data_IF_416382801686
#
_entry.id   IF_416382801686
#
_cell.length_a   1.000
_cell.length_b   1.000
_cell.length_c   1.000
_cell.angle_alpha   90.00
_cell.angle_beta   90.00
_cell.angle_gamma   90.00
#
_symmetry.space_group_name_H-M   'P 1'
#
loop_
_entity.id
_entity.type
_entity.pdbx_description
1 polymer ?
#
# COMPACT_ATOMS: atom_id res chain seq x y z
N UNK A 1 16.86 15.30 -26.15
CA UNK A 1 16.02 15.96 -25.24
C UNK A 1 15.27 14.75 -24.43
N UNK A 2 16.01 15.08 -22.65
CA UNK A 2 15.58 13.91 -21.84
C UNK A 2 13.93 14.22 -21.11
N UNK A 3 13.16 13.38 -21.83
CA UNK A 3 11.59 13.95 -21.09
C UNK A 3 11.64 14.12 -19.81
N UNK A 4 11.69 14.99 -19.07
CA UNK A 4 11.35 15.45 -17.69
C UNK A 4 10.04 15.47 -17.25
N UNK A 5 9.85 13.79 -16.91
CA UNK A 5 8.06 13.70 -16.68
C UNK A 5 8.07 14.01 -15.09
N UNK A 6 7.36 14.92 -15.09
CA UNK A 6 6.84 15.95 -13.76
C UNK A 6 6.22 14.91 -13.22
N UNK A 7 7.24 14.54 -12.05
CA UNK A 7 6.91 13.69 -10.88
C UNK A 7 6.07 12.43 -10.85
N UNK A 8 6.05 11.54 -10.63
CA UNK A 8 5.36 10.48 -10.47
C UNK A 8 4.73 10.22 -8.88
N UNK A 9 3.28 10.54 -9.34
CA UNK A 9 2.79 10.20 -7.60
C UNK A 9 1.70 9.17 -7.94
N UNK A 10 2.66 8.33 -6.79
CA UNK A 10 2.08 6.67 -6.59
C UNK A 10 1.04 6.76 -5.51
N UNK A 11 -0.17 6.17 -5.38
CA UNK A 11 -0.85 6.11 -4.31
C UNK A 11 -0.90 4.11 -4.40
N UNK A 12 -0.48 4.16 -2.75
CA UNK A 12 -0.75 2.42 -2.36
C UNK A 12 -1.90 3.15 -1.39
N UNK A 13 -2.17 1.46 -0.93
CA UNK A 13 -3.36 1.08 0.04
C UNK A 13 -2.99 -0.23 0.24
N UNK A 14 -2.95 -0.14 1.79
CA UNK A 14 -2.79 -2.28 2.45
C UNK A 14 -4.30 -2.04 3.08
N UNK A 15 -5.09 -3.54 2.39
CA UNK A 15 -6.02 -3.76 3.08
C UNK A 15 -6.14 -5.10 3.28
N UNK A 16 -6.89 -5.86 4.31
CA UNK A 16 -6.77 -7.46 4.25
C UNK A 16 -7.08 -7.90 3.13
N UNK A 17 -7.28 -9.40 2.49
CA UNK A 17 -8.10 -9.62 1.66
C UNK A 17 -9.16 -10.04 1.73
N UNK A 18 -10.24 -9.81 2.86
CA UNK A 18 -11.47 -10.32 2.93
C UNK A 18 -12.11 -8.58 2.87
N UNK A 19 -11.14 -7.38 2.88
CA UNK A 19 -11.71 -6.14 2.83
C UNK A 19 -11.53 -5.66 1.17
N UNK A 20 -10.62 -6.49 0.39
CA UNK A 20 -10.85 -6.36 -1.19
C UNK A 20 -12.02 -5.04 -1.60
N UNK A 21 -13.32 -5.22 -0.94
CA UNK A 21 -14.15 -4.22 -1.84
C UNK A 21 -13.82 -3.14 -1.35
N UNK A 22 -13.67 -2.90 -0.29
CA UNK A 22 -13.15 -1.48 0.49
C UNK A 22 -12.17 -1.02 -0.18
N UNK A 23 -10.66 -1.66 -0.61
CA UNK A 23 -9.69 -1.37 -1.30
C UNK A 23 -9.99 -1.22 -2.78
N UNK A 24 -10.96 -1.38 -3.65
CA UNK A 24 -11.14 -1.09 -4.90
C UNK A 24 -11.76 0.02 -4.78
N UNK A 25 -13.40 0.12 -4.05
CA UNK A 25 -13.73 1.35 -3.71
C UNK A 25 -12.49 2.67 -3.71
N UNK A 26 -11.46 2.78 -2.83
CA UNK A 26 -10.32 3.67 -2.15
C UNK A 26 -9.61 3.89 -3.88
N UNK A 27 -9.26 2.44 -4.54
CA UNK A 27 -8.92 2.77 -6.05
C UNK A 27 -9.73 3.22 -6.82
N UNK A 28 -10.80 2.99 -7.16
CA UNK A 28 -11.79 3.70 -7.65
C UNK A 28 -11.93 5.06 -7.45
N UNK A 29 -11.96 5.51 -6.29
CA UNK A 29 -11.55 6.84 -5.63
C UNK A 29 -10.31 7.89 -6.66
N UNK A 30 -9.65 7.49 -6.07
CA UNK A 30 -8.10 7.69 -6.36
C UNK A 30 -7.76 7.93 -7.65
N UNK A 31 -8.58 6.98 -8.79
CA UNK A 31 -8.64 6.82 -10.15
C UNK A 31 -9.35 8.06 -10.37
N UNK A 32 -10.33 8.58 -9.83
CA UNK A 32 -11.76 9.92 -10.32
C UNK A 32 -11.02 10.89 -10.08
N UNK A 33 -10.14 11.19 -9.22
CA UNK A 33 -9.56 12.40 -8.54
C UNK A 33 -8.61 12.89 -9.80
N UNK A 34 -7.96 11.84 -10.58
CA UNK A 34 -7.18 12.16 -11.84
C UNK A 34 -5.95 12.32 -10.95
N UNK A 35 -5.36 12.87 -9.85
CA UNK A 35 -4.06 13.02 -9.45
C UNK A 35 -2.71 12.44 -9.42
N UNK A 36 -3.58 10.70 -9.65
CA UNK A 36 -2.45 9.76 -8.78
C UNK A 36 -1.81 8.94 -10.57
N UNK A 37 -0.47 8.97 -10.92
CA UNK A 37 -0.37 8.37 -12.06
C UNK A 37 -0.48 6.75 -12.09
N UNK A 38 -0.53 6.08 -10.77
CA UNK A 38 -0.71 4.45 -10.11
C UNK A 38 -1.18 4.74 -8.61
N UNK A 39 -2.29 3.08 -8.85
CA UNK A 39 -2.30 3.31 -7.95
C UNK A 39 -2.37 1.35 -7.15
N UNK A 40 -1.31 1.52 -6.20
CA UNK A 40 -1.09 -0.05 -5.63
C UNK A 40 -2.05 -0.78 -4.57
N UNK A 41 -2.97 -1.85 -4.74
CA UNK A 41 -3.68 -2.49 -3.67
C UNK A 41 -2.04 -3.57 -2.95
N UNK A 42 -2.11 -3.32 -1.76
CA UNK A 42 -1.19 -4.65 -0.96
C UNK A 42 -2.13 -4.71 0.00
N UNK A 43 -1.90 -6.25 0.15
CA UNK A 43 -2.44 -7.18 1.06
C UNK A 43 -1.30 -8.45 1.98
N UNK A 44 -2.02 -9.01 3.20
CA UNK A 44 -0.98 -9.96 3.14
C UNK A 44 0.17 -10.88 2.98
N UNK A 45 -0.86 -11.08 1.37
CA UNK A 45 0.07 -12.01 0.99
C UNK A 45 1.16 -11.48 -0.04
N UNK A 46 1.24 -10.08 -0.66
CA UNK A 46 2.35 -9.15 -1.24
C UNK A 46 2.73 -8.94 -0.06
N UNK A 47 3.26 -9.12 0.74
CA UNK A 47 4.31 -8.74 1.46
C UNK A 47 5.72 -9.33 1.36
N UNK A 48 6.82 -8.78 1.49
CA UNK A 48 7.91 -9.36 1.09
C UNK A 48 8.31 -10.89 1.71
N UNK A 49 8.51 -11.81 1.59
CA UNK A 49 8.65 -13.07 1.87
C UNK A 49 10.39 -12.87 3.30
N UNK A 50 11.16 -12.14 3.16
CA UNK A 50 11.69 -11.82 4.43
C UNK A 50 11.21 -11.30 4.96
N UNK A 51 10.45 -10.51 4.99
CA UNK A 51 9.42 -9.71 6.02
C UNK A 51 8.66 -10.62 7.11
N UNK A 52 7.96 -11.73 6.00
CA UNK A 52 7.04 -12.46 6.66
C UNK A 52 7.69 -13.40 7.19
N UNK A 53 9.03 -14.23 6.94
CA UNK A 53 10.00 -14.77 7.79
C UNK A 53 10.43 -14.06 9.40
N UNK A 54 10.55 -13.27 9.58
CA UNK A 54 10.79 -12.38 10.49
C UNK A 54 9.37 -11.56 11.37
N UNK A 55 8.31 -11.30 11.00
CA UNK A 55 7.13 -10.67 11.24
C UNK A 55 6.29 -11.53 11.09
N UNK A 56 5.61 -12.74 10.17
CA UNK A 56 4.64 -12.97 9.83
C UNK A 56 4.04 -13.81 11.19
N UNK A 57 4.46 -13.75 12.38
CA UNK A 57 3.87 -14.63 13.32
C UNK A 57 2.97 -13.47 14.26
N UNK A 58 3.54 -12.30 13.69
CA UNK A 58 2.76 -10.70 14.43
C UNK A 58 1.44 -10.19 13.49
N UNK A 59 1.46 -10.60 12.39
CA UNK A 59 0.63 -10.31 11.14
C UNK A 59 -0.70 -11.11 11.35
N UNK A 60 -1.84 -10.53 11.93
CA UNK A 60 -3.09 -11.27 12.48
C UNK A 60 -4.01 -10.83 11.74
N UNK A 61 -5.05 -11.16 10.68
CA UNK A 61 -5.73 -10.55 10.05
C UNK A 61 -6.62 -10.51 11.53
N UNK A 62 -7.99 -9.24 11.42
CA UNK A 62 -9.05 -8.68 12.43
C UNK A 62 -8.84 -8.26 14.08
N UNK A 63 -7.21 -8.23 13.77
CA UNK A 63 -6.80 -7.63 14.87
C UNK A 63 -6.62 -5.88 14.21
N UNK A 64 -6.96 -4.83 14.95
CA UNK A 64 -6.71 -3.86 15.39
C UNK A 64 -5.46 -3.27 14.76
N UNK A 65 -4.91 -2.69 13.56
CA UNK A 65 -3.67 -2.73 13.18
C UNK A 65 -2.78 -3.61 12.49
N UNK A 66 -3.35 -4.91 12.18
CA UNK A 66 -3.22 -6.24 11.94
C UNK A 66 -1.76 -6.43 12.47
N UNK A 67 -1.72 -6.33 13.99
CA UNK A 67 -0.81 -6.80 14.89
C UNK A 67 -0.10 -5.48 15.67
N UNK A 68 0.44 -5.20 14.94
CA UNK A 68 1.63 -4.04 15.01
C UNK A 68 1.85 -3.37 13.98
N UNK A 69 1.33 -2.89 13.07
CA UNK A 69 1.51 -1.64 12.40
C UNK A 69 2.68 -2.29 11.52
N UNK A 70 3.17 -2.79 11.94
CA UNK A 70 4.82 -3.06 11.28
C UNK A 70 4.94 -3.52 9.80
N UNK A 71 3.66 -3.69 9.17
CA UNK A 71 3.21 -4.03 7.38
C UNK A 71 3.52 -2.34 7.12
N UNK A 72 3.41 -1.37 7.97
CA UNK A 72 3.08 0.22 6.90
C UNK A 72 4.90 0.41 6.51
N UNK A 73 5.61 0.51 6.97
CA UNK A 73 6.88 0.99 6.86
C UNK A 73 7.32 -0.30 5.97
N UNK A 74 7.25 -1.67 6.17
CA UNK A 74 7.37 -2.49 4.70
C UNK A 74 6.63 -2.22 3.47
N UNK A 75 5.47 -1.77 3.67
CA UNK A 75 4.86 -1.32 1.68
C UNK A 75 5.05 -0.52 1.67
N UNK A 76 5.49 0.74 2.68
CA UNK A 76 6.43 2.07 2.00
C UNK A 76 7.41 1.65 1.25
N UNK A 77 8.42 0.75 2.03
CA UNK A 77 9.53 0.43 1.28
C UNK A 77 9.82 -0.41 0.15
N UNK A 78 8.47 -1.28 -0.05
CA UNK A 78 8.71 -2.23 -1.43
C UNK A 78 7.89 -1.01 -1.99
N UNK A 79 7.11 0.13 -2.16
CA UNK A 79 6.56 0.65 -3.09
C UNK A 79 7.80 1.63 -3.69
N UNK A 80 8.31 1.80 -2.56
CA UNK A 80 10.01 2.78 -3.17
C UNK A 80 10.68 2.16 -4.03
N UNK A 81 10.84 1.24 -3.24
CA UNK A 81 11.94 0.05 -4.28
C UNK A 81 11.16 0.15 -5.92
N UNK A 82 10.18 0.10 -5.81
CA UNK A 82 9.34 0.46 -7.44
C UNK A 82 9.46 1.29 -7.91
N UNK A 83 9.75 2.61 -7.53
CA UNK A 83 9.19 4.18 -7.90
C UNK A 83 10.45 4.05 -8.91
N UNK A 84 10.77 5.27 -9.85
CA UNK A 84 11.67 6.03 -10.39
C UNK A 84 12.06 7.05 -8.95
N UNK A 85 13.40 7.17 -8.83
CA UNK A 85 14.29 8.53 -8.63
C UNK A 85 13.00 9.53 -8.93
N UNK A 86 13.07 10.55 -7.74
CA UNK A 86 12.13 11.94 -7.54
C UNK A 86 10.35 12.01 -7.80
N UNK A 87 9.97 10.69 -7.23
CA UNK A 87 8.53 10.53 -7.10
C UNK A 87 8.32 10.75 -6.02
N UNK A 88 6.83 10.96 -5.61
CA UNK A 88 6.09 11.18 -4.15
C UNK A 88 5.16 10.41 -4.13
N UNK A 89 4.67 9.45 -2.93
CA UNK A 89 4.33 8.51 -2.74
C UNK A 89 3.13 9.08 -1.51
N UNK A 90 1.96 8.71 -1.70
CA UNK A 90 0.91 9.03 -0.63
C UNK A 90 0.54 7.55 -0.52
N UNK A 91 0.12 7.48 1.09
CA UNK A 91 -0.58 6.37 1.56
C UNK A 91 -1.67 6.63 2.53
N UNK A 92 -2.63 5.95 2.04
CA UNK A 92 -3.70 6.03 2.99
C UNK A 92 -4.16 5.21 3.93
N UNK A 93 -3.63 5.16 4.93
CA UNK A 93 -3.24 3.77 5.91
C UNK A 93 -4.13 3.63 6.77
N UNK A 94 -5.68 3.11 6.25
CA UNK A 94 -6.63 2.63 7.47
C UNK A 94 -6.09 1.61 7.31
N UNK A 95 -6.00 0.41 8.57
CA UNK A 95 -5.58 -0.84 8.95
C UNK A 95 -7.41 -1.01 9.08
N UNK A 96 -7.95 -1.44 7.96
CA UNK A 96 -9.56 -1.62 7.57
C UNK A 96 -9.31 -3.04 8.38
N UNK A 97 -10.03 -2.81 9.78
CA UNK A 97 -10.32 -3.80 10.54
C UNK A 97 -11.88 -4.08 11.09
N UNK A 98 -12.41 -5.10 10.84
CA UNK A 98 -13.91 -5.80 10.96
C UNK A 98 -13.85 -4.99 12.41
N UNK A 99 -15.07 -3.71 12.17
CA UNK A 99 -16.07 -3.21 13.40
C UNK A 99 -17.26 -4.11 13.53
#
# INVERSE_FOLDING_TARGET
MSNLKARQLFCATFASKSMQPAADRVGQQAANMGVFDDFKRYDETMLDSDFLSRFGSKIHNNVRGFGYWCWKPQTALQTLAQMSEGGCWFTSMRAATLT
#
